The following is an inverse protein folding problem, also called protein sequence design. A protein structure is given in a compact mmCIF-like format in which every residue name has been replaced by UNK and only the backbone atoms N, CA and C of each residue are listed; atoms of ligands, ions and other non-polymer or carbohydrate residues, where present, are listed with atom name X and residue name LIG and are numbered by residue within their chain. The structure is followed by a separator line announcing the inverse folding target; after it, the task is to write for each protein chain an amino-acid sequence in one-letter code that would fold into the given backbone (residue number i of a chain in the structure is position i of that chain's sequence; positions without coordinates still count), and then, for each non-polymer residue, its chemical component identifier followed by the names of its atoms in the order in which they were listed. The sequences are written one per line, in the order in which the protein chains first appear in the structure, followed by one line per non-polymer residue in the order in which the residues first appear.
data_IF_024358312345
#
_entry.id   IF_024358312345
#
_cell.length_a   1.000
_cell.length_b   1.000
_cell.length_c   1.000
_cell.angle_alpha   90.00
_cell.angle_beta   90.00
_cell.angle_gamma   90.00
#
_symmetry.space_group_name_H-M   'P 1'
#
loop_
_entity.id
_entity.type
_entity.pdbx_description
1 polymer ?
#
# COMPACT_ATOMS: atom_id res chain seq x y z
N UNK A 1 -5.38 15.37 30.75
CA UNK A 1 -5.23 13.86 29.66
C UNK A 1 -5.49 14.42 28.35
N UNK A 2 -4.43 13.84 27.52
CA UNK A 2 -4.57 14.90 26.40
C UNK A 2 -4.56 13.21 25.39
N UNK A 3 -4.63 13.76 23.62
CA UNK A 3 -4.72 12.71 22.95
C UNK A 3 -4.21 13.42 21.71
N UNK A 4 -3.54 13.00 20.49
CA UNK A 4 -3.73 13.10 19.03
C UNK A 4 -4.21 12.59 18.62
N UNK A 5 -5.15 12.67 17.53
CA UNK A 5 -5.55 11.64 15.88
C UNK A 5 -4.00 11.98 15.27
N UNK A 6 -3.57 10.74 14.86
CA UNK A 6 -2.80 10.15 14.07
C UNK A 6 -3.24 9.73 12.93
N UNK A 7 -4.29 9.26 12.50
CA UNK A 7 -4.81 8.94 10.85
C UNK A 7 -6.02 9.85 10.72
N UNK A 8 -6.16 9.82 9.37
CA UNK A 8 -7.48 10.62 8.90
C UNK A 8 -8.63 10.66 9.56
N UNK A 9 -9.46 11.78 9.83
CA UNK A 9 -11.00 11.36 10.34
C UNK A 9 -11.68 10.37 9.45
N UNK A 10 -12.37 9.31 10.13
CA UNK A 10 -13.51 8.66 9.64
C UNK A 10 -14.12 8.13 10.51
N UNK A 11 -15.49 8.04 10.22
CA UNK A 11 -16.44 7.60 11.40
C UNK A 11 -16.14 7.13 12.48
N UNK A 12 -14.84 5.87 12.18
CA UNK A 12 -14.84 5.25 13.78
C UNK A 12 -14.20 5.92 14.39
N UNK A 13 -13.02 6.86 13.83
CA UNK A 13 -12.37 7.52 14.75
C UNK A 13 -13.00 9.03 15.35
N UNK A 14 -13.38 9.67 14.20
CA UNK A 14 -14.48 10.48 15.26
C UNK A 14 -15.54 9.80 16.20
N UNK A 15 -16.24 8.20 16.51
CA UNK A 15 -16.46 7.98 17.26
C UNK A 15 -15.54 7.81 18.95
N UNK A 16 -14.33 7.54 18.77
CA UNK A 16 -13.54 7.77 19.77
C UNK A 16 -13.34 8.82 19.73
N UNK A 17 -12.98 10.13 19.37
CA UNK A 17 -12.45 11.04 19.41
C UNK A 17 -13.76 11.57 20.37
N UNK A 18 -15.52 11.39 20.18
CA UNK A 18 -15.83 11.76 21.09
C UNK A 18 -16.33 11.28 22.40
N UNK A 19 -16.08 10.07 22.08
CA UNK A 19 -16.09 9.16 24.07
C UNK A 19 -14.82 10.08 24.78
N UNK A 20 -13.32 10.56 23.80
CA UNK A 20 -12.61 11.04 24.59
C UNK A 20 -12.60 12.40 24.91
N UNK A 21 -13.19 12.74 24.67
CA UNK A 21 -13.72 14.15 24.68
C UNK A 21 -15.03 13.84 26.07
N UNK A 22 -15.57 13.46 25.37
CA UNK A 22 -16.80 12.62 26.99
C UNK A 22 -15.77 12.14 28.08
N UNK A 23 -14.64 11.97 28.00
CA UNK A 23 -13.52 11.43 29.53
C UNK A 23 -12.89 13.02 29.60
N UNK A 24 -13.29 13.88 29.52
CA UNK A 24 -12.10 14.89 29.61
C UNK A 24 -11.04 15.04 29.02
N UNK A 25 -10.98 14.24 27.82
CA UNK A 25 -8.97 14.00 27.35
C UNK A 25 -9.20 15.29 26.56
N UNK A 26 -8.15 16.20 26.60
CA UNK A 26 -7.68 17.07 25.64
C UNK A 26 -7.15 16.90 24.41
N UNK A 27 -7.82 17.18 22.54
CA UNK A 27 -7.16 17.15 21.73
C UNK A 27 -5.93 18.21 21.40
N UNK A 28 -4.55 17.25 21.10
CA UNK A 28 -3.35 18.13 20.55
C UNK A 28 -3.08 18.46 19.39
N UNK A 29 -2.65 19.44 18.98
CA UNK A 29 -2.78 19.71 17.93
C UNK A 29 -3.86 19.22 16.78
N UNK A 30 -4.11 19.14 15.30
CA UNK A 30 -4.63 19.08 14.17
C UNK A 30 -4.29 17.45 13.80
N UNK A 31 -5.06 16.45 13.59
CA UNK A 31 -5.04 15.45 13.29
C UNK A 31 -4.02 15.57 12.13
N UNK A 32 -2.64 14.49 12.49
CA UNK A 32 -2.14 14.03 11.57
C UNK A 32 -2.24 12.26 10.88
N UNK A 33 -1.66 12.39 9.39
CA UNK A 33 -1.31 10.86 8.38
C UNK A 33 -0.42 10.39 9.11
N UNK A 34 0.01 10.26 10.37
CA UNK A 34 1.17 9.35 11.20
C UNK A 34 0.96 7.91 10.57
N UNK A 35 1.61 7.44 9.84
CA UNK A 35 2.14 6.00 9.77
C UNK A 35 2.49 5.33 10.70
N UNK A 36 2.52 4.50 11.64
CA UNK A 36 3.14 4.38 12.24
C UNK A 36 4.49 3.17 11.60
N UNK A 37 5.92 3.11 12.47
CA UNK A 37 6.84 2.28 12.09
C UNK A 37 6.15 1.03 12.33
N UNK A 38 6.46 -0.63 11.40
CA UNK A 38 5.70 -1.59 11.85
C UNK A 38 7.12 -1.97 13.57
N UNK A 39 6.34 -2.35 13.74
CA UNK A 39 7.03 -3.55 15.51
C UNK A 39 8.01 -3.98 14.95
N UNK A 40 9.28 -4.30 16.31
CA UNK A 40 10.90 -4.29 15.72
C UNK A 40 10.62 -5.61 15.13
N UNK A 41 10.00 -6.85 15.27
CA UNK A 41 9.92 -7.70 14.90
C UNK A 41 9.05 -8.19 13.20
N UNK A 42 8.91 -7.14 12.61
CA UNK A 42 7.85 -7.05 11.08
C UNK A 42 8.81 -5.68 10.75
N UNK A 43 8.56 -6.58 9.94
CA UNK A 43 9.27 -5.14 8.60
C UNK A 43 8.02 -4.71 7.82
N UNK A 44 6.92 -4.54 8.14
CA UNK A 44 6.22 -4.13 7.57
C UNK A 44 4.51 -3.96 8.17
N UNK A 45 4.13 -2.73 8.24
CA UNK A 45 3.13 -2.55 8.59
C UNK A 45 1.50 -2.29 7.47
N UNK A 46 0.31 -2.66 7.64
CA UNK A 46 -0.42 -2.31 6.62
C UNK A 46 -1.46 -1.30 7.44
N UNK A 47 -1.80 -0.40 6.65
CA UNK A 47 -2.48 0.85 7.70
C UNK A 47 -4.14 0.98 6.46
N UNK A 48 -4.98 0.31 7.44
CA UNK A 48 -6.16 0.57 6.57
C UNK A 48 -6.13 2.13 5.74
N UNK A 49 -6.71 2.59 4.83
CA UNK A 49 -6.64 3.78 3.81
C UNK A 49 -8.32 4.29 3.95
N UNK A 50 -8.48 5.49 5.45
CA UNK A 50 -9.93 5.29 5.09
C UNK A 50 -10.45 5.83 3.53
N UNK A 51 -11.52 5.53 3.48
CA UNK A 51 -12.89 5.93 2.20
C UNK A 51 -12.97 7.32 1.88
N UNK A 52 -12.94 7.45 2.76
CA UNK A 52 -12.92 9.48 2.95
C UNK A 52 -11.67 10.05 2.13
N UNK A 53 -10.69 9.30 2.46
CA UNK A 53 -9.56 9.85 1.96
C UNK A 53 -9.44 10.26 0.62
N UNK A 54 -8.94 11.36 0.00
CA UNK A 54 -8.53 12.01 -1.14
C UNK A 54 -7.57 10.33 -2.39
N UNK A 55 -6.72 9.87 -1.65
CA UNK A 55 -6.20 8.66 -1.87
C UNK A 55 -7.15 7.57 -2.27
N UNK A 56 -7.63 7.08 -0.81
CA UNK A 56 -8.58 6.31 -1.48
C UNK A 56 -9.60 6.53 -2.68
N UNK A 57 -10.16 7.49 -2.96
CA UNK A 57 -11.28 8.05 -3.78
C UNK A 57 -10.42 7.95 -5.41
N UNK A 58 -8.91 8.25 -5.21
CA UNK A 58 -8.68 8.42 -6.47
C UNK A 58 -8.10 6.85 -7.11
N UNK A 59 -7.46 6.49 -6.01
CA UNK A 59 -7.25 5.09 -6.30
C UNK A 59 -8.79 4.22 -6.94
N UNK A 60 -9.93 4.14 -6.36
CA UNK A 60 -10.76 3.35 -6.73
C UNK A 60 -11.30 4.27 -7.69
N UNK A 61 -11.24 5.06 -8.35
CA UNK A 61 -11.82 5.98 -9.32
C UNK A 61 -10.87 5.17 -10.46
N UNK A 62 -10.01 5.24 -10.38
CA UNK A 62 -8.55 4.27 -11.25
C UNK A 62 -8.96 2.99 -11.46
N UNK A 63 -9.44 2.03 -10.51
CA UNK A 63 -9.34 0.96 -10.62
C UNK A 63 -10.76 0.65 -10.87
N UNK A 64 -12.03 1.68 -10.67
CA UNK A 64 -13.05 1.29 -11.59
C UNK A 64 -13.04 1.69 -12.99
N UNK A 65 -11.72 2.29 -13.62
CA UNK A 65 -11.60 2.21 -14.99
C UNK A 65 -10.70 1.55 -15.25
N UNK A 66 -9.81 0.70 -14.63
CA UNK A 66 -9.26 -0.63 -14.91
C UNK A 66 -10.69 -2.31 -15.27
N UNK A 67 -11.54 -2.06 -13.84
CA UNK A 67 -12.32 -3.17 -13.58
C UNK A 67 -13.90 -2.66 -13.48
N UNK A 68 -14.91 -2.12 -14.29
CA UNK A 68 -15.78 -1.72 -13.39
C UNK A 68 -16.48 -2.69 -12.72
N UNK A 69 -16.09 -4.12 -12.72
CA UNK A 69 -16.83 -5.24 -11.88
C UNK A 69 -16.37 -5.06 -10.85
N UNK A 70 -15.07 -4.54 -10.06
CA UNK A 70 -14.53 -5.05 -9.61
C UNK A 70 -14.53 -3.83 -8.05
N UNK A 71 -15.14 -5.19 -7.53
CA UNK A 71 -15.91 -4.95 -5.70
C UNK A 71 -14.35 -4.33 -5.15
N UNK A 72 -14.32 -3.28 -4.56
CA UNK A 72 -12.90 -3.06 -3.86
C UNK A 72 -13.59 -3.70 -2.51
N UNK A 73 -13.06 -4.12 -1.51
CA UNK A 73 -13.03 -5.16 -0.48
C UNK A 73 -12.55 -4.10 0.77
N UNK A 74 -11.23 -3.39 0.45
CA UNK A 74 -10.17 -2.72 1.52
C UNK A 74 -9.41 -2.05 0.70
N UNK A 75 -8.75 -1.19 1.27
CA UNK A 75 -7.52 -0.52 0.56
C UNK A 75 -6.56 -0.39 1.89
N UNK A 76 -5.33 -0.83 1.69
CA UNK A 76 -4.58 -0.54 2.96
C UNK A 76 -2.90 0.19 2.23
N UNK A 77 -2.56 1.21 3.47
CA UNK A 77 -1.38 1.36 2.64
C UNK A 77 -0.28 0.59 3.29
N UNK A 78 1.07 0.27 2.55
CA UNK A 78 2.06 -0.21 2.81
C UNK A 78 3.10 0.85 3.69
N UNK A 79 3.45 0.43 4.85
CA UNK A 79 4.79 0.96 5.23
C UNK A 79 6.08 -0.48 5.57
N UNK A 80 6.77 -0.65 5.05
CA UNK A 80 8.15 -0.90 5.00
C UNK A 80 9.19 -0.22 4.75
N UNK A 81 9.93 0.15 5.84
CA UNK A 81 11.11 1.45 5.62
C UNK A 81 12.15 0.31 5.08
N UNK A 82 12.59 -0.36 5.08
CA UNK A 82 13.77 -1.28 4.29
C UNK A 82 13.26 -1.00 3.28
N UNK A 83 12.08 -1.02 2.34
CA UNK A 83 12.26 -1.16 0.49
C UNK A 83 11.48 -0.17 0.54
N UNK A 84 11.06 1.12 1.32
CA UNK A 84 11.35 2.26 0.42
C UNK A 84 12.69 3.03 0.94
N UNK A 85 13.70 2.72 1.50
CA UNK A 85 14.81 3.18 1.70
C UNK A 85 15.77 2.34 0.29
N UNK A 86 15.66 1.33 0.01
CA UNK A 86 16.07 0.26 -1.05
C UNK A 86 15.68 1.22 -2.36
N UNK A 87 14.38 1.87 -2.80
CA UNK A 87 14.15 1.81 -3.68
C UNK A 87 14.14 3.36 -3.99
N UNK A 88 14.32 4.37 -2.79
CA UNK A 88 14.86 5.44 -3.05
C UNK A 88 16.15 5.59 -3.53
N UNK A 89 16.90 5.08 -3.07
CA UNK A 89 17.90 4.55 -3.16
C UNK A 89 18.47 4.33 -4.73
N UNK A 90 18.03 3.51 -5.12
CA UNK A 90 17.49 2.52 -6.94
C UNK A 90 17.06 4.03 -7.77
N UNK A 91 16.05 4.65 -7.20
CA UNK A 91 15.45 5.89 -7.60
C UNK A 91 16.77 6.94 -8.09
N UNK A 92 17.17 7.13 -6.97
CA UNK A 92 19.10 8.07 -7.26
C UNK A 92 19.71 8.08 -8.13
N UNK A 93 20.10 6.40 -8.39
CA UNK A 93 21.21 5.44 -9.31
C UNK A 93 19.97 6.21 -10.80
N UNK A 94 19.08 5.44 -10.70
CA UNK A 94 18.56 5.61 -11.99
C UNK A 94 18.46 7.04 -12.83
N UNK A 95 17.95 7.98 -11.75
CA UNK A 95 18.12 9.24 -11.98
C UNK A 95 19.35 9.87 -12.60
N UNK A 96 20.35 9.95 -11.79
CA UNK A 96 21.98 9.97 -12.34
C UNK A 96 22.07 9.59 -13.28
N UNK A 97 21.82 8.11 -13.78
CA UNK A 97 21.91 7.49 -14.81
C UNK A 97 21.33 7.59 -16.26
N UNK A 98 19.84 8.14 -15.88
CA UNK A 98 18.86 8.88 -17.08
C UNK A 98 18.87 10.50 -17.16
N UNK A 99 20.02 11.73 -17.08
CA UNK A 99 19.58 12.49 -16.90
C UNK A 99 18.92 13.61 -15.76
N UNK A 100 19.44 12.81 -14.73
CA UNK A 100 18.20 13.54 -13.55
C UNK A 100 17.13 13.34 -13.49
N UNK A 101 16.17 12.24 -14.42
CA UNK A 101 14.61 11.48 -14.49
C UNK A 101 14.95 10.36 -15.01
N UNK A 102 14.43 9.78 -13.70
CA UNK A 102 14.32 8.55 -13.20
C UNK A 102 12.99 7.39 -14.05
N UNK A 103 11.95 8.57 -14.99
CA UNK A 103 10.52 7.86 -14.93
C UNK A 103 10.23 7.59 -14.21
N UNK A 104 9.73 7.49 -13.56
CA UNK A 104 8.94 6.94 -12.25
C UNK A 104 7.58 7.12 -12.36
N UNK A 105 6.70 5.68 -12.17
CA UNK A 105 5.42 5.39 -12.64
C UNK A 105 4.93 4.67 -11.98
N UNK A 106 3.32 5.42 -11.40
CA UNK A 106 2.24 4.59 -10.62
C UNK A 106 1.78 3.32 -11.38
N UNK A 107 2.16 2.11 -11.09
CA UNK A 107 1.48 1.06 -12.27
C UNK A 107 0.75 -0.15 -10.70
N UNK A 108 -0.20 -0.93 -11.59
CA UNK A 108 -1.14 -2.07 -10.65
C UNK A 108 -0.13 -3.17 -11.21
N UNK A 109 -0.24 -4.08 -9.82
CA UNK A 109 0.41 -5.28 -9.83
C UNK A 109 -0.41 -6.68 -9.39
N UNK A 110 -1.08 -7.29 -10.05
CA UNK A 110 -1.53 -8.11 -9.62
C UNK A 110 -1.13 -9.67 -9.05
N UNK A 111 -1.52 -10.27 -7.79
CA UNK A 111 -0.90 -11.43 -7.49
C UNK A 111 -1.83 -12.52 -6.83
N UNK A 112 -1.30 -13.74 -6.46
CA UNK A 112 -1.84 -14.99 -5.46
C UNK A 112 -1.28 -14.55 -4.31
N UNK A 113 -2.40 -15.03 -3.32
CA UNK A 113 -2.86 -14.28 -2.08
C UNK A 113 -1.51 -15.09 -1.44
N UNK A 114 -0.81 -16.18 -1.65
CA UNK A 114 0.14 -16.61 -1.20
C UNK A 114 1.37 -16.09 -1.06
N UNK A 115 1.54 -15.09 -2.55
CA UNK A 115 2.87 -14.18 -2.31
C UNK A 115 2.48 -13.35 -1.96
N UNK A 116 1.28 -12.55 -1.38
CA UNK A 116 0.85 -11.17 -0.40
C UNK A 116 2.25 -11.09 0.34
N UNK A 117 2.80 -11.59 1.32
CA UNK A 117 2.99 -11.42 2.71
C UNK A 117 4.70 -11.76 1.75
N UNK A 118 5.51 -12.71 0.51
CA UNK A 118 6.71 -12.52 0.14
C UNK A 118 7.02 -10.97 -0.33
N UNK A 119 6.22 -10.53 -0.73
CA UNK A 119 5.85 -9.21 -1.55
C UNK A 119 6.23 -8.07 -0.56
N UNK A 120 5.24 -8.54 0.44
CA UNK A 120 5.38 -6.83 1.74
C UNK A 120 6.79 -6.98 2.25
N UNK A 121 7.40 -8.35 2.65
CA UNK A 121 8.20 -8.74 3.68
C UNK A 121 9.55 -8.03 2.72
N UNK A 122 9.94 -8.80 1.39
CA UNK A 122 10.46 -8.88 0.85
C UNK A 122 10.84 -7.95 -0.52
N UNK A 123 10.08 -7.28 -1.09
CA UNK A 123 9.69 -6.79 -2.65
C UNK A 123 9.46 -7.52 -3.79
N UNK A 124 10.32 -7.20 -4.62
CA UNK A 124 9.36 -7.98 -6.02
C UNK A 124 10.97 -8.25 -6.11
N UNK A 125 10.58 -9.82 -6.46
CA UNK A 125 11.73 -10.38 -7.09
C UNK A 125 11.56 -11.65 -7.90
N UNK A 126 12.25 -12.50 -8.33
CA UNK A 126 12.28 -13.41 -9.16
C UNK A 126 11.27 -14.46 -8.96
N UNK A 127 11.11 -14.69 -8.00
CA UNK A 127 9.88 -15.69 -7.66
C UNK A 127 8.53 -15.42 -8.00
N UNK A 128 7.78 -13.83 -8.12
CA UNK A 128 6.70 -13.56 -8.67
C UNK A 128 6.60 -13.18 -9.90
N UNK A 129 7.64 -14.26 -10.62
CA UNK A 129 7.41 -13.61 -12.49
C UNK A 129 6.33 -14.45 -12.96
N UNK A 130 5.59 -14.09 -13.36
CA UNK A 130 4.46 -14.44 -14.36
C UNK A 130 5.15 -15.37 -15.18
N UNK A 131 4.91 -16.90 -15.69
CA UNK A 131 5.32 -17.77 -15.89
C UNK A 131 4.58 -17.40 -17.93
N UNK A 132 3.88 -16.59 -17.94
CA UNK A 132 3.39 -16.16 -19.20
C UNK A 132 3.58 -14.78 -20.27
N UNK A 133 4.89 -14.36 -19.44
CA UNK A 133 5.16 -12.81 -19.69
C UNK A 133 6.21 -12.68 -21.15
N UNK A 134 5.39 -12.10 -22.45
CA UNK A 134 6.18 -11.96 -23.60
C UNK A 134 7.40 -11.05 -23.61
N UNK A 135 7.27 -10.47 -22.61
CA UNK A 135 8.72 -9.55 -22.80
C UNK A 135 9.99 -9.87 -21.65
N UNK A 136 10.40 -11.14 -21.55
CA UNK A 136 11.62 -11.74 -20.44
C UNK A 136 12.04 -13.46 -20.85
N UNK A 137 12.90 -13.64 -21.04
CA UNK A 137 13.26 -14.87 -20.78
C UNK A 137 13.53 -15.25 -19.22
N UNK A 138 12.57 -15.64 -18.57
CA UNK A 138 12.45 -16.34 -16.79
C UNK A 138 11.59 -15.67 -16.19
N UNK A 139 10.60 -15.15 -16.70
CA UNK A 139 9.37 -15.60 -16.32
C UNK A 139 8.56 -16.86 -17.07
N UNK A 140 8.62 -18.13 -15.69
CA UNK A 140 8.40 -19.50 -15.91
C UNK A 140 8.39 -19.78 -14.65
N UNK A 141 7.33 -20.40 -14.08
CA UNK A 141 6.48 -21.77 -14.52
C UNK A 141 5.78 -21.29 -12.90
N UNK A 142 4.08 -20.97 -13.09
CA UNK A 142 3.57 -21.23 -11.96
C UNK A 142 2.03 -20.68 -12.10
N UNK A 143 1.21 -20.31 -13.04
CA UNK A 143 -0.07 -19.85 -13.07
C UNK A 143 -1.03 -20.55 -13.84
N UNK A 144 -1.19 -21.32 -13.40
CA UNK A 144 -2.84 -22.29 -13.54
C UNK A 144 -2.87 -23.12 -12.19
N UNK A 145 -3.37 -22.67 -11.07
CA UNK A 145 -4.42 -23.82 -10.59
C UNK A 145 -5.54 -22.87 -9.78
N UNK A 146 -6.96 -23.84 -10.13
CA UNK A 146 -8.30 -23.29 -9.92
C UNK A 146 -8.45 -23.77 -8.85
N UNK A 147 -8.37 -22.93 -7.98
CA UNK A 147 -9.51 -22.64 -6.46
C UNK A 147 -9.19 -21.25 -5.98
N UNK A 148 -9.91 -20.34 -6.44
CA UNK A 148 -10.87 -20.09 -5.02
C UNK A 148 -11.87 -18.66 -5.71
N UNK A 149 -11.88 -18.37 -6.84
CA UNK A 149 -12.73 -17.33 -7.97
C UNK A 149 -12.46 -16.33 -7.25
N UNK A 150 -11.48 -15.64 -5.87
CA UNK A 150 -10.89 -14.36 -5.75
C UNK A 150 -9.69 -13.43 -6.01
N UNK A 151 -10.24 -12.40 -6.81
CA UNK A 151 -8.62 -11.90 -7.18
C UNK A 151 -8.44 -10.90 -6.23
N UNK A 152 -6.87 -11.21 -5.77
CA UNK A 152 -6.63 -9.90 -4.42
C UNK A 152 -5.50 -9.38 -6.02
N UNK A 153 -6.02 -7.76 -5.37
CA UNK A 153 -5.08 -6.62 -6.04
C UNK A 153 -4.30 -6.02 -5.23
N UNK A 154 -2.88 -6.22 -4.92
CA UNK A 154 -2.06 -5.54 -4.14
C UNK A 154 -1.95 -4.18 -4.98
N UNK A 155 -2.24 -3.07 -4.48
CA UNK A 155 -1.98 -1.43 -4.71
C UNK A 155 -0.95 -0.91 -4.22
N UNK A 156 0.31 -1.39 -4.29
CA UNK A 156 1.52 -0.62 -4.06
C UNK A 156 1.60 0.68 -4.49
N UNK A 157 1.72 1.86 -2.99
CA UNK A 157 1.96 2.98 -3.33
C UNK A 157 2.71 3.14 -2.34
N UNK A 158 4.13 3.70 -2.88
CA UNK A 158 5.18 4.46 -1.83
C UNK A 158 4.57 5.62 -2.24
N UNK A 159 4.37 6.45 -1.02
CA UNK A 159 3.50 7.97 -0.54
C UNK A 159 4.91 8.44 -0.10
N UNK A 160 5.33 9.56 -0.63
CA UNK A 160 6.13 10.73 -0.23
C UNK A 160 5.28 11.48 1.30
#
# INVERSE_FOLDING_TARGET
KNFQVLRPLDALVNSRVKKMEQRKWTQLGEPSNFIPRPYEKYNFVLVPLPRLSTLYQALSKTMNTIGPSVKIVSMDEIKNPFLEDTYEGMKKIIARQCKGNPNEQKRYHGTKGDAINGILENGFDDRFFSSAGAWGKRMLKGFMDKQTGKRHFIVVFYVD
#
